data_IF_840365185847
#
_entry.id   IF_840365185847
#
_cell.length_a   1.000
_cell.length_b   1.000
_cell.length_c   1.000
_cell.angle_alpha   90.00
_cell.angle_beta   90.00
_cell.angle_gamma   90.00
#
_symmetry.space_group_name_H-M   'P 1'
#
loop_
_entity.id
_entity.type
_entity.pdbx_description
1 polymer ?
#
# COMPACT_ATOMS: atom_id res chain seq x y z
N UNK A 1 -21.84 0.41 18.60
CA UNK A 1 -20.79 0.00 17.48
C UNK A 1 -21.01 -1.52 16.91
N UNK A 2 -19.73 -2.21 18.01
CA UNK A 2 -19.85 -3.62 17.85
C UNK A 2 -21.18 -4.29 17.63
N UNK A 3 -22.30 -4.30 18.13
CA UNK A 3 -23.09 -4.94 17.91
C UNK A 3 -24.23 -5.20 16.91
N UNK A 4 -24.04 -3.57 16.67
CA UNK A 4 -24.74 -2.79 15.50
C UNK A 4 -24.43 -3.32 13.68
N UNK A 5 -23.35 -3.38 13.78
CA UNK A 5 -22.12 -4.24 12.59
C UNK A 5 -22.22 -5.60 12.61
N UNK A 6 -22.39 -6.30 13.88
CA UNK A 6 -22.44 -7.77 13.95
C UNK A 6 -23.95 -8.32 13.15
N UNK A 7 -25.06 -7.84 13.67
CA UNK A 7 -26.14 -7.72 13.84
C UNK A 7 -26.66 -7.53 11.83
N UNK A 8 -26.16 -6.28 11.67
CA UNK A 8 -26.62 -6.16 9.76
C UNK A 8 -25.70 -6.91 9.22
N UNK A 9 -24.29 -7.56 9.07
CA UNK A 9 -23.39 -8.77 8.66
C UNK A 9 -24.79 -9.85 8.41
N UNK A 10 -25.62 -9.96 10.04
CA UNK A 10 -26.04 -11.11 10.09
C UNK A 10 -27.37 -11.09 9.32
N UNK A 11 -27.81 -10.09 9.65
CA UNK A 11 -29.11 -9.62 9.26
C UNK A 11 -28.66 -10.00 7.17
N UNK A 12 -27.76 -9.38 6.34
CA UNK A 12 -27.62 -9.43 5.57
C UNK A 12 -27.16 -10.71 5.14
N UNK A 13 -26.45 -11.38 5.47
CA UNK A 13 -26.45 -12.92 5.32
C UNK A 13 -27.76 -14.06 5.44
N UNK A 14 -28.36 -13.31 6.59
CA UNK A 14 -29.94 -14.22 6.72
C UNK A 14 -30.64 -13.88 5.61
N UNK A 15 -31.10 -12.82 4.99
CA UNK A 15 -31.67 -12.60 3.79
C UNK A 15 -30.90 -12.96 2.45
N UNK A 16 -29.49 -13.20 2.12
CA UNK A 16 -28.96 -14.41 0.99
C UNK A 16 -29.36 -15.11 0.43
N UNK A 17 -29.61 -16.16 1.86
CA UNK A 17 -29.94 -17.66 2.13
C UNK A 17 -31.93 -17.53 1.44
N UNK A 18 -32.60 -16.54 1.48
CA UNK A 18 -33.94 -16.29 1.11
C UNK A 18 -34.45 -15.89 -0.15
N UNK A 19 -33.34 -15.66 -1.03
CA UNK A 19 -33.75 -15.36 -2.64
C UNK A 19 -33.63 -16.96 -3.26
N UNK A 20 -34.34 -18.02 -2.91
CA UNK A 20 -35.07 -19.32 -3.31
C UNK A 20 -36.08 -18.93 -4.23
N UNK A 21 -35.91 -17.97 -5.48
CA UNK A 21 -36.54 -18.47 -6.82
C UNK A 21 -35.54 -17.85 -7.75
N UNK A 22 -34.13 -18.75 -8.09
CA UNK A 22 -32.93 -18.76 -8.75
C UNK A 22 -34.14 -19.26 -9.80
N UNK A 23 -33.67 -18.73 -11.34
CA UNK A 23 -33.91 -19.12 -13.18
C UNK A 23 -33.23 -20.63 -12.53
N UNK A 24 -33.88 -21.57 -13.12
CA UNK A 24 -33.53 -23.34 -13.44
C UNK A 24 -32.10 -22.77 -13.83
N UNK A 25 -30.92 -23.00 -12.89
CA UNK A 25 -29.40 -23.29 -13.41
C UNK A 25 -29.33 -24.56 -14.27
N UNK A 26 -28.71 -23.89 -15.19
CA UNK A 26 -28.19 -24.16 -16.42
C UNK A 26 -27.08 -25.18 -15.56
N UNK A 27 -27.07 -26.60 -16.45
CA UNK A 27 -26.01 -27.28 -15.15
C UNK A 27 -24.87 -27.53 -15.76
N UNK A 28 -24.41 -26.84 -17.25
CA UNK A 28 -23.35 -26.96 -17.35
C UNK A 28 -22.38 -25.85 -17.23
N UNK A 29 -22.56 -24.57 -17.13
CA UNK A 29 -22.68 -23.31 -16.64
C UNK A 29 -22.03 -23.16 -15.39
N UNK A 30 -22.99 -23.15 -14.53
CA UNK A 30 -22.69 -24.04 -12.73
C UNK A 30 -21.78 -24.69 -12.29
N UNK A 31 -20.69 -25.19 -12.70
CA UNK A 31 -20.19 -26.26 -12.06
C UNK A 31 -19.14 -26.00 -11.30
N UNK A 32 -18.98 -26.07 -9.76
CA UNK A 32 -18.08 -25.64 -8.74
C UNK A 32 -16.55 -26.09 -9.50
N UNK A 33 -15.76 -24.63 -10.19
CA UNK A 33 -14.41 -24.60 -10.01
C UNK A 33 -13.31 -24.77 -8.87
N UNK A 34 -12.53 -25.28 -8.62
CA UNK A 34 -11.84 -25.26 -7.46
C UNK A 34 -10.14 -24.69 -8.47
N UNK A 35 -9.30 -23.58 -7.66
CA UNK A 35 -8.15 -23.50 -7.82
C UNK A 35 -7.91 -23.39 -6.88
N UNK A 36 -6.28 -23.51 -6.76
CA UNK A 36 -5.08 -23.45 -5.78
C UNK A 36 -3.84 -22.86 -6.34
N UNK A 37 -3.53 -22.04 -5.54
CA UNK A 37 -2.08 -21.66 -5.68
C UNK A 37 -1.67 -21.00 -4.71
N UNK A 38 -0.13 -20.38 -5.09
CA UNK A 38 0.52 -19.54 -3.80
C UNK A 38 1.69 -18.80 -4.77
N UNK A 39 2.59 -18.26 -3.53
CA UNK A 39 3.73 -17.37 -3.89
C UNK A 39 4.41 -17.44 -2.79
N UNK A 40 5.85 -17.74 -2.73
CA UNK A 40 6.89 -17.60 -2.23
C UNK A 40 7.54 -16.75 -2.38
N UNK A 41 8.07 -15.96 -1.54
CA UNK A 41 9.44 -14.84 -1.59
C UNK A 41 10.09 -14.80 -0.57
N UNK A 42 11.86 -15.04 -1.11
CA UNK A 42 12.80 -14.83 -0.45
C UNK A 42 13.51 -13.09 -0.71
N UNK A 43 13.83 -12.37 0.17
CA UNK A 43 14.24 -11.42 0.43
C UNK A 43 15.84 -11.40 1.33
N UNK A 44 16.76 -10.88 0.84
CA UNK A 44 17.90 -10.32 1.72
C UNK A 44 17.82 -8.66 1.38
N UNK A 45 17.74 -7.56 2.70
CA UNK A 45 18.04 -6.64 3.05
C UNK A 45 19.14 -6.37 3.41
N UNK A 46 19.57 -5.42 3.53
CA UNK A 46 20.94 -4.11 3.83
C UNK A 46 19.80 -3.44 3.77
N UNK A 47 20.89 -2.45 4.78
CA UNK A 47 20.58 -1.13 5.08
C UNK A 47 21.81 -0.70 6.07
N UNK A 48 22.17 0.89 5.63
CA UNK A 48 23.62 1.44 6.41
C UNK A 48 22.74 2.90 6.37
N UNK A 49 23.16 3.80 7.53
CA UNK A 49 22.74 4.68 7.84
C UNK A 49 21.23 5.09 7.45
N UNK A 50 20.53 4.85 7.61
CA UNK A 50 19.03 4.75 6.83
C UNK A 50 18.49 5.62 8.01
N UNK A 51 17.69 6.66 7.74
CA UNK A 51 17.14 7.77 7.93
C UNK A 51 16.02 7.51 8.74
N UNK A 52 15.87 8.44 9.95
CA UNK A 52 14.21 7.77 10.82
C UNK A 52 13.50 9.46 10.59
N UNK A 53 12.52 9.03 11.81
CA UNK A 53 11.57 10.27 11.99
C UNK A 53 11.91 11.20 12.79
N UNK A 54 13.24 11.31 13.56
CA UNK A 54 13.51 11.85 14.10
C UNK A 54 15.02 12.83 13.67
N UNK A 55 14.83 13.81 12.43
CA UNK A 55 16.35 14.04 11.56
C UNK A 55 17.23 12.96 12.34
N UNK A 56 17.23 12.17 12.06
CA UNK A 56 18.07 11.05 12.49
C UNK A 56 18.72 10.15 12.08
N UNK A 57 19.52 9.11 12.16
CA UNK A 57 19.66 7.88 11.18
C UNK A 57 19.65 6.58 12.20
N UNK A 58 19.72 5.41 11.45
CA UNK A 58 19.49 4.00 12.05
C UNK A 58 20.69 3.34 11.94
N UNK A 59 21.68 2.75 12.82
CA UNK A 59 22.76 1.84 12.67
C UNK A 59 22.36 0.76 11.74
N UNK A 60 23.44 0.43 10.88
CA UNK A 60 23.38 -0.82 10.29
C UNK A 60 22.31 -2.10 10.43
N UNK A 61 21.91 -2.71 9.64
CA UNK A 61 21.26 -3.20 9.69
C UNK A 61 21.10 -4.17 8.35
N UNK A 62 21.18 -6.18 8.50
CA UNK A 62 20.97 -6.59 7.41
C UNK A 62 20.25 -7.95 8.25
N UNK A 63 19.07 -8.11 6.80
CA UNK A 63 18.23 -9.39 7.18
C UNK A 63 17.43 -10.23 6.45
N UNK A 64 17.37 -11.79 6.42
CA UNK A 64 16.73 -12.51 5.38
C UNK A 64 15.03 -12.41 5.57
N UNK A 65 14.38 -12.46 5.01
CA UNK A 65 12.36 -12.19 4.86
C UNK A 65 12.11 -13.57 3.72
N UNK A 66 11.41 -14.36 4.63
CA UNK A 66 10.47 -15.01 3.56
C UNK A 66 9.30 -14.65 3.90
N UNK A 67 8.63 -14.84 2.74
CA UNK A 67 6.87 -14.83 2.85
C UNK A 67 6.70 -15.70 2.11
N UNK A 68 5.54 -16.70 2.40
CA UNK A 68 5.05 -17.98 1.86
C UNK A 68 3.34 -17.19 2.00
N UNK A 69 2.42 -17.59 0.78
CA UNK A 69 1.52 -17.32 0.58
C UNK A 69 0.45 -18.33 -0.16
N UNK A 70 -0.55 -18.98 0.43
CA UNK A 70 -1.34 -20.29 -0.40
C UNK A 70 -2.85 -19.46 -0.24
N UNK A 71 -2.93 -19.57 -1.68
CA UNK A 71 -4.69 -19.57 -1.54
C UNK A 71 -5.62 -20.48 -2.14
N UNK A 72 -6.53 -20.80 -2.04
CA UNK A 72 -8.08 -21.54 -2.73
C UNK A 72 -9.16 -20.26 -3.09
N UNK A 73 -9.13 -20.81 -4.64
CA UNK A 73 -10.58 -20.14 -4.87
C UNK A 73 -11.92 -21.02 -5.30
N UNK A 74 -12.93 -20.88 -4.71
CA UNK A 74 -14.27 -21.61 -5.66
C UNK A 74 -14.70 -20.82 -6.19
N UNK A 75 -15.38 -21.31 -7.38
CA UNK A 75 -16.00 -20.52 -8.64
C UNK A 75 -17.08 -21.15 -8.51
N UNK A 76 -18.87 -20.58 -8.67
CA UNK A 76 -19.96 -21.52 -9.59
C UNK A 76 -20.43 -20.25 -10.35
N UNK A 77 -20.98 -20.13 -11.66
CA UNK A 77 -21.49 -19.27 -11.90
C UNK A 77 -20.77 -17.45 -11.75
N UNK A 78 -21.78 -17.05 -11.25
CA UNK A 78 -21.19 -15.65 -10.90
C UNK A 78 -20.73 -15.41 -9.49
N UNK A 79 -20.32 -16.34 -8.70
CA UNK A 79 -20.22 -16.27 -7.28
C UNK A 79 -18.89 -17.04 -7.16
N UNK A 80 -18.52 -16.43 -6.49
CA UNK A 80 -16.36 -16.89 -5.60
C UNK A 80 -16.36 -16.83 -4.12
N UNK A 81 -15.86 -17.94 -3.96
CA UNK A 81 -15.46 -17.70 -2.59
C UNK A 81 -13.59 -17.99 -2.67
N UNK A 82 -12.95 -16.98 -1.82
CA UNK A 82 -11.87 -16.56 -2.02
C UNK A 82 -10.83 -16.96 -0.30
N UNK A 83 -9.88 -17.91 -0.48
CA UNK A 83 -9.29 -17.78 1.12
C UNK A 83 -7.73 -17.49 0.68
N UNK A 84 -7.21 -16.67 1.46
CA UNK A 84 -5.45 -17.09 1.24
C UNK A 84 -4.98 -16.66 2.81
N UNK A 85 -4.38 -17.51 3.03
CA UNK A 85 -3.24 -17.48 4.39
C UNK A 85 -2.15 -17.07 4.07
N UNK A 86 -1.31 -16.47 4.60
CA UNK A 86 -0.21 -16.16 4.49
C UNK A 86 1.26 -16.00 5.66
N UNK A 87 2.21 -16.16 5.51
CA UNK A 87 2.88 -16.24 6.55
C UNK A 87 4.20 -15.61 6.31
N UNK A 88 5.13 -15.10 7.16
CA UNK A 88 6.06 -14.30 6.68
C UNK A 88 7.08 -14.24 8.14
N UNK A 89 8.30 -14.36 7.98
CA UNK A 89 9.61 -14.37 9.03
C UNK A 89 10.22 -13.32 9.07
N UNK A 90 11.07 -13.09 9.70
CA UNK A 90 12.33 -12.39 8.99
C UNK A 90 13.94 -12.95 10.16
N UNK A 91 14.83 -12.97 9.50
CA UNK A 91 16.33 -13.64 10.41
C UNK A 91 17.27 -12.93 10.33
N UNK A 92 16.84 -11.89 11.22
CA UNK A 92 18.39 -10.73 11.73
C UNK A 92 20.05 -11.56 11.32
N UNK A 93 20.52 -11.25 10.59
CA UNK A 93 22.24 -11.73 10.30
C UNK A 93 22.81 -10.63 11.20
N UNK A 94 22.64 -9.62 11.36
CA UNK A 94 23.49 -8.16 12.03
C UNK A 94 22.12 -7.23 12.17
N UNK A 95 21.74 -6.59 13.56
CA UNK A 95 21.17 -5.68 13.55
C UNK A 95 21.51 -4.56 15.01
N UNK A 96 22.66 -3.72 14.65
CA UNK A 96 23.16 -3.04 15.89
C UNK A 96 21.71 -2.04 16.38
N UNK A 97 21.56 -1.95 17.54
CA UNK A 97 20.06 -1.49 18.29
C UNK A 97 18.90 -2.07 17.83
N UNK A 98 18.90 -2.80 17.18
CA UNK A 98 17.24 -3.51 17.52
C UNK A 98 18.40 -4.74 17.81
N UNK A 99 17.42 -5.45 18.87
CA UNK A 99 18.27 -6.53 19.97
C UNK A 99 17.57 -7.97 19.30
N UNK A 100 18.20 -7.86 17.97
CA UNK A 100 18.51 -9.46 17.36
C UNK A 100 17.45 -9.88 17.50
N UNK A 101 16.00 -9.79 17.57
CA UNK A 101 15.17 -10.79 17.60
C UNK A 101 14.56 -11.31 16.52
N UNK A 102 14.87 -12.63 16.04
CA UNK A 102 14.77 -13.54 15.07
C UNK A 102 13.29 -13.86 14.95
N UNK A 103 12.64 -13.28 14.04
CA UNK A 103 11.16 -13.55 14.33
C UNK A 103 11.28 -14.95 13.28
N UNK A 104 10.80 -15.99 13.86
CA UNK A 104 10.93 -17.27 13.14
C UNK A 104 10.32 -18.37 13.81
N UNK A 105 9.31 -18.95 13.64
CA UNK A 105 8.15 -18.85 12.38
C UNK A 105 7.47 -17.51 12.95
N UNK A 106 7.31 -16.61 12.23
CA UNK A 106 6.04 -15.78 12.47
C UNK A 106 4.36 -16.31 12.69
N UNK A 107 3.28 -15.66 12.42
CA UNK A 107 2.33 -16.32 12.80
C UNK A 107 1.73 -16.37 11.42
N UNK A 108 1.04 -17.46 11.15
CA UNK A 108 0.28 -17.71 10.18
C UNK A 108 -1.48 -17.14 10.21
N UNK A 109 -1.64 -16.33 9.38
CA UNK A 109 -2.82 -15.69 9.20
C UNK A 109 -3.31 -15.15 7.82
N UNK A 110 -5.05 -15.39 8.39
CA UNK A 110 -5.88 -15.00 6.79
C UNK A 110 -5.29 -13.80 6.98
N UNK A 111 -4.90 -13.49 5.54
CA UNK A 111 -4.55 -12.55 4.53
C UNK A 111 -5.86 -12.16 3.63
N UNK A 112 -6.91 -12.64 3.29
CA UNK A 112 -7.29 -12.94 2.55
C UNK A 112 -8.52 -13.88 2.61
N UNK A 113 -10.10 -12.87 2.83
CA UNK A 113 -11.41 -14.19 3.22
C UNK A 113 -12.49 -13.05 2.28
N UNK A 114 -13.07 -13.42 1.14
CA UNK A 114 -14.23 -12.88 1.24
C UNK A 114 -14.93 -13.97 0.20
N UNK A 115 -16.57 -13.14 0.04
CA UNK A 115 -17.26 -13.74 -1.21
C UNK A 115 -17.97 -12.55 -2.20
N UNK A 116 -17.40 -12.91 -3.26
CA UNK A 116 -17.96 -11.83 -4.30
C UNK A 116 -18.70 -12.47 -5.07
N UNK A 117 -19.66 -11.51 -5.76
CA UNK A 117 -20.81 -11.74 -6.76
C UNK A 117 -20.16 -10.92 -7.89
N UNK A 118 -20.10 -11.24 -8.96
CA UNK A 118 -20.44 -10.67 -10.21
C UNK A 118 -21.76 -10.42 -10.55
N UNK A 119 -21.56 -9.66 -11.34
CA UNK A 119 -22.83 -8.95 -12.62
C UNK A 119 -24.03 -9.10 -11.86
N UNK A 120 -24.23 -8.68 -10.76
CA UNK A 120 -25.62 -8.90 -9.86
C UNK A 120 -26.45 -7.83 -10.64
N UNK A 121 -27.76 -8.41 -11.11
CA UNK A 121 -28.83 -7.54 -11.61
C UNK A 121 -28.42 -7.01 -12.82
N UNK A 122 -27.34 -7.07 -13.73
CA UNK A 122 -26.47 -6.86 -14.49
C UNK A 122 -25.96 -5.02 -14.09
N UNK A 123 -26.23 -4.90 -13.32
CA UNK A 123 -25.55 -3.79 -12.69
C UNK A 123 -24.28 -3.78 -11.95
N UNK A 124 -23.96 -4.25 -11.36
CA UNK A 124 -23.09 -4.57 -10.06
C UNK A 124 -22.09 -5.34 -9.75
N UNK A 125 -21.03 -5.10 -9.55
CA UNK A 125 -20.16 -6.37 -8.70
C UNK A 125 -20.13 -6.10 -7.14
N UNK A 126 -20.47 -6.90 -6.10
CA UNK A 126 -20.33 -7.18 -4.65
C UNK A 126 -19.40 -7.93 -4.77
N UNK A 127 -18.16 -7.38 -3.17
CA UNK A 127 -17.26 -8.08 -2.78
C UNK A 127 -17.39 -7.59 -1.42
N UNK A 128 -17.44 -8.90 -0.15
CA UNK A 128 -17.60 -8.63 1.23
C UNK A 128 -16.70 -9.42 1.98
N UNK A 129 -15.77 -8.91 2.89
CA UNK A 129 -14.66 -10.05 3.55
C UNK A 129 -13.70 -8.90 3.92
N UNK A 130 -12.29 -10.15 4.28
CA UNK A 130 -11.49 -9.34 4.04
C UNK A 130 -10.39 -9.44 2.70
N UNK A 131 -10.07 -8.54 1.87
CA UNK A 131 -10.01 -7.86 0.67
C UNK A 131 -8.69 -7.01 0.72
N UNK A 132 -8.17 -7.08 -0.44
CA UNK A 132 -7.04 -5.97 -0.95
C UNK A 132 -8.15 -5.44 -1.72
N UNK A 133 -7.55 -3.67 -1.46
CA UNK A 133 -8.11 -2.86 -2.26
C UNK A 133 -6.98 -2.11 -2.86
N UNK A 134 -6.76 -1.39 -3.93
CA UNK A 134 -5.98 -0.41 -4.26
C UNK A 134 -7.27 0.64 -5.74
N UNK A 135 -6.98 1.66 -5.07
CA UNK A 135 -7.43 2.60 -6.55
C UNK A 135 -6.53 3.56 -6.81
N UNK A 136 -6.47 3.65 -8.50
CA UNK A 136 -5.80 5.10 -9.28
C UNK A 136 -4.55 4.79 -9.49
N UNK A 137 -3.91 5.20 -8.54
CA UNK A 137 -2.34 5.48 -8.44
C UNK A 137 -2.08 5.08 -7.25
N UNK A 138 -2.72 4.51 -6.53
CA UNK A 138 -2.69 3.77 -5.25
C UNK A 138 -1.77 5.02 -4.01
N UNK A 139 -1.89 6.47 -4.33
CA UNK A 139 -1.59 7.00 -3.51
C UNK A 139 -2.89 7.47 -2.34
N UNK A 140 -3.72 7.24 -2.32
CA UNK A 140 -5.15 7.45 -1.67
C UNK A 140 -5.31 6.22 -0.60
N UNK A 141 -5.75 5.05 -1.54
CA UNK A 141 -6.15 3.69 -0.77
C UNK A 141 -5.17 2.56 -1.82
N UNK A 142 -4.44 1.80 -1.17
CA UNK A 142 -3.29 0.89 -1.16
C UNK A 142 -3.63 -0.08 -0.10
N UNK A 143 -3.51 -1.22 -0.66
CA UNK A 143 -3.32 -2.43 0.21
C UNK A 143 -1.58 -2.83 0.60
N UNK A 144 -1.03 -2.16 -0.07
CA UNK A 144 0.57 -2.04 0.89
C UNK A 144 1.01 -3.63 0.43
N UNK A 145 0.56 -4.37 -0.41
CA UNK A 145 1.16 -6.12 -0.40
C UNK A 145 1.71 -6.03 -2.12
N UNK A 146 1.16 -5.10 -2.77
CA UNK A 146 1.82 -4.94 -4.30
C UNK A 146 3.59 -4.63 -4.03
N UNK A 147 3.80 -3.66 -3.22
CA UNK A 147 5.03 -3.05 -3.23
C UNK A 147 6.07 -4.02 -2.68
N UNK A 148 6.48 -3.41 -1.07
CA UNK A 148 7.41 -4.05 -0.08
C UNK A 148 6.74 -4.77 1.13
N UNK A 149 5.50 -4.71 0.80
CA UNK A 149 5.28 -5.18 1.89
C UNK A 149 5.51 -6.76 2.49
N UNK A 150 6.00 -6.83 2.92
CA UNK A 150 5.60 -8.75 3.52
C UNK A 150 4.71 -8.92 4.37
N UNK A 151 3.72 -8.17 4.90
CA UNK A 151 2.63 -8.67 5.39
C UNK A 151 1.53 -7.14 4.39
N UNK A 152 0.38 -8.29 4.16
CA UNK A 152 -0.60 -7.73 3.52
C UNK A 152 -1.30 -6.74 4.54
N UNK A 153 -1.05 -5.02 3.70
CA UNK A 153 -2.32 -4.66 3.93
C UNK A 153 -3.35 -5.29 3.92
N UNK A 154 -4.66 -5.74 4.53
CA UNK A 154 -5.78 -6.11 4.63
C UNK A 154 -6.95 -4.97 4.92
N UNK A 155 -7.99 -4.75 4.16
CA UNK A 155 -9.62 -4.10 4.86
C UNK A 155 -10.24 -5.28 4.72
N UNK A 156 -11.39 -5.69 6.20
CA UNK A 156 -12.35 -5.58 5.94
C UNK A 156 -13.18 -5.07 5.69
N UNK A 157 -13.76 -5.59 4.54
CA UNK A 157 -14.65 -4.39 3.68
C UNK A 157 -15.98 -4.92 3.38
N UNK A 158 -16.46 -4.50 2.55
CA UNK A 158 -17.88 -4.21 1.64
C UNK A 158 -17.52 -3.74 0.62
N UNK A 159 -17.56 -4.14 -0.45
CA UNK A 159 -17.35 -2.62 -1.99
C UNK A 159 -18.34 -3.40 -2.72
N UNK A 160 -18.98 -2.25 -3.75
CA UNK A 160 -19.61 -2.56 -4.68
C UNK A 160 -19.41 -1.69 -5.96
N UNK A 161 -19.29 -2.77 -6.41
CA UNK A 161 -19.02 -1.33 -8.25
C UNK A 161 -20.03 -1.78 -9.17
N UNK A 162 -21.06 -0.48 -9.44
CA UNK A 162 -21.56 -0.22 -10.19
C UNK A 162 -20.68 -0.22 -11.73
N UNK A 163 -21.92 -0.56 -12.46
CA UNK A 163 -20.97 -0.42 -14.23
C UNK A 163 -22.26 0.33 -14.73
N UNK A 164 -22.08 1.34 -14.81
CA UNK A 164 -22.95 2.37 -15.90
C UNK A 164 -22.57 1.83 -17.78
N UNK A 165 -21.18 1.44 -18.01
CA UNK A 165 -20.97 0.47 -19.08
C UNK A 165 -19.79 -0.05 -19.24
N UNK A 166 -18.94 -0.09 -20.22
CA UNK A 166 -17.78 -0.52 -20.20
C UNK A 166 -16.48 0.69 -20.40
N UNK A 167 -16.93 1.55 -19.64
CA UNK A 167 -16.13 2.54 -19.83
C UNK A 167 -16.05 3.38 -18.33
N UNK A 168 -17.50 3.38 -17.65
CA UNK A 168 -18.22 4.05 -16.81
C UNK A 168 -18.03 3.22 -15.40
N UNK A 169 -17.61 3.34 -14.14
CA UNK A 169 -17.72 2.54 -13.02
C UNK A 169 -17.41 3.64 -11.79
N UNK A 170 -18.54 3.31 -10.70
CA UNK A 170 -18.52 3.84 -9.79
C UNK A 170 -18.32 2.63 -8.64
N UNK A 171 -17.09 2.88 -7.37
CA UNK A 171 -17.14 2.15 -6.36
C UNK A 171 -17.34 2.48 -5.04
N UNK A 172 -18.78 2.07 -4.53
CA UNK A 172 -18.91 2.47 -3.25
C UNK A 172 -18.34 1.92 -2.26
N UNK A 173 -17.64 1.76 -1.36
CA UNK A 173 -17.10 0.90 -0.07
C UNK A 173 -17.13 1.49 1.23
N UNK A 174 -17.41 0.69 2.17
CA UNK A 174 -16.87 1.22 3.82
C UNK A 174 -15.55 -0.15 4.65
N UNK A 175 -15.23 0.46 4.80
CA UNK A 175 -13.75 -0.55 5.27
C UNK A 175 -13.30 -0.34 6.40
N UNK A 176 -13.14 -1.39 7.50
CA UNK A 176 -12.49 -1.53 8.55
C UNK A 176 -11.22 -1.91 9.07
N UNK A 177 -10.29 -1.26 9.67
CA UNK A 177 -8.78 -1.96 10.01
C UNK A 177 -8.75 -2.35 11.64
N UNK A 178 -8.71 -3.44 12.04
CA UNK A 178 -8.90 -3.48 13.16
C UNK A 178 -7.50 -3.23 13.96
N UNK A 179 -7.26 -2.86 15.09
CA UNK A 179 -5.49 -2.45 15.73
C UNK A 179 -5.31 -4.01 15.88
N UNK A 180 -6.46 -5.26 16.29
CA UNK A 180 -5.82 -6.32 16.12
C UNK A 180 -6.88 -7.84 15.66
N UNK A 181 -6.08 -8.65 15.32
CA UNK A 181 -6.53 -9.51 14.28
C UNK A 181 -8.05 -10.13 14.65
N UNK A 182 -9.41 -10.47 14.04
CA UNK A 182 -9.82 -10.82 14.77
C UNK A 182 -10.38 -12.25 14.47
N UNK A 183 -9.87 -12.20 13.19
CA UNK A 183 -9.80 -13.90 12.63
C UNK A 183 -8.59 -14.73 13.08
N UNK A 184 -8.69 -15.40 13.21
CA UNK A 184 -7.93 -16.55 13.34
C UNK A 184 -6.56 -16.63 13.33
N UNK A 185 -5.51 -16.61 13.85
CA UNK A 185 -4.10 -17.25 13.92
C UNK A 185 -3.53 -18.05 13.79
N UNK A 186 -2.59 -18.66 13.12
CA UNK A 186 -1.54 -19.68 14.04
C UNK A 186 -0.19 -19.50 14.55
N UNK A 187 0.50 -20.14 15.89
CA UNK A 187 1.56 -19.11 16.19
C UNK A 187 1.82 -18.20 17.29
N UNK A 188 2.52 -18.52 17.80
CA UNK A 188 3.09 -17.71 19.04
C UNK A 188 3.75 -16.03 18.21
N UNK A 189 3.04 -14.66 19.24
CA UNK A 189 3.35 -13.91 18.61
C UNK A 189 4.74 -13.15 19.61
N UNK A 190 6.03 -13.56 19.11
CA UNK A 190 7.18 -13.00 20.62
C UNK A 190 7.02 -11.55 20.92
N UNK A 191 6.68 -10.46 20.72
CA UNK A 191 5.92 -9.45 20.90
C UNK A 191 4.70 -9.64 22.15
N UNK A 192 4.56 -10.58 22.91
CA UNK A 192 3.78 -11.68 23.89
C UNK A 192 4.81 -10.44 25.22
N UNK A 193 5.16 -9.47 25.13
CA UNK A 193 5.72 -8.78 26.23
C UNK A 193 4.89 -7.56 27.27
N UNK A 194 3.32 -7.80 26.49
CA UNK A 194 1.97 -7.60 27.17
C UNK A 194 2.10 -8.47 28.10
N UNK A 195 1.93 -7.91 29.27
CA UNK A 195 2.21 -9.08 30.55
C UNK A 195 0.43 -9.42 30.53
N UNK A 196 0.12 -11.10 30.57
CA UNK A 196 -0.97 -11.68 30.77
C UNK A 196 -2.18 -11.96 29.66
N UNK A 197 -2.02 -11.78 28.64
CA UNK A 197 -3.07 -12.66 27.64
C UNK A 197 -2.31 -13.46 26.66
N UNK A 198 -2.53 -15.27 27.56
CA UNK A 198 -2.16 -15.76 26.94
C UNK A 198 -3.14 -16.06 25.23
N UNK A 199 -2.47 -16.04 24.31
CA UNK A 199 -3.25 -16.36 22.83
C UNK A 199 -4.06 -15.36 21.88
N UNK A 200 -3.60 -15.11 21.00
CA UNK A 200 -4.30 -14.57 19.58
C UNK A 200 -4.65 -13.27 19.92
N UNK A 201 -3.37 -12.45 20.53
CA UNK A 201 -3.00 -11.41 20.11
C UNK A 201 -2.36 -10.28 18.85
N UNK A 202 -2.88 -10.51 18.16
CA UNK A 202 -2.00 -9.96 16.86
C UNK A 202 -2.52 -8.90 16.51
N UNK A 203 -1.31 -8.27 17.10
CA UNK A 203 -1.58 -6.53 16.43
C UNK A 203 -1.01 -6.64 14.96
N UNK A 204 -2.17 -5.84 14.35
CA UNK A 204 -2.29 -6.13 12.90
C UNK A 204 -1.10 -4.75 12.62
N UNK A 205 -0.04 -4.92 12.28
CA UNK A 205 1.31 -4.77 12.23
C UNK A 205 1.85 -2.98 11.13
N UNK A 206 0.72 -2.32 10.80
CA UNK A 206 0.71 -1.54 10.02
C UNK A 206 0.53 -0.19 10.99
N UNK A 207 -0.29 -0.48 11.70
CA UNK A 207 -0.97 0.86 12.81
C UNK A 207 -0.82 1.12 13.90
N UNK A 208 -0.82 -0.13 14.74
CA UNK A 208 -1.07 -0.32 16.13
C UNK A 208 -2.72 0.77 16.38
N UNK A 209 -3.13 0.68 15.90
CA UNK A 209 -4.59 1.83 15.73
C UNK A 209 -5.70 1.17 15.15
N UNK A 210 -7.12 1.57 15.46
CA UNK A 210 -8.31 1.13 14.53
C UNK A 210 -8.56 2.09 13.72
N UNK A 211 -9.04 1.70 12.39
CA UNK A 211 -9.05 2.93 11.30
C UNK A 211 -10.55 2.14 10.89
N UNK A 212 -11.37 3.27 10.61
CA UNK A 212 -12.54 2.75 9.68
C UNK A 212 -12.94 3.84 8.47
N UNK A 213 -13.40 3.23 7.36
CA UNK A 213 -14.00 4.43 6.34
C UNK A 213 -14.96 4.07 5.47
N UNK A 214 -15.34 4.77 4.58
CA UNK A 214 -16.22 4.66 3.56
C UNK A 214 -15.46 5.53 2.84
N UNK A 215 -16.51 5.42 1.48
CA UNK A 215 -15.89 6.33 0.19
C UNK A 215 -16.10 5.74 -1.08
N UNK A 216 -16.13 7.13 -2.24
CA UNK A 216 -16.79 6.17 -3.28
C UNK A 216 -15.97 6.90 -4.60
N UNK A 217 -15.21 6.17 -5.32
CA UNK A 217 -14.23 6.54 -6.67
C UNK A 217 -15.20 6.04 -7.60
N UNK A 218 -15.22 6.87 -8.28
CA UNK A 218 -15.51 6.99 -9.90
C UNK A 218 -14.67 6.69 -10.99
N UNK A 219 -14.89 6.23 -12.23
CA UNK A 219 -13.53 6.03 -12.91
C UNK A 219 -14.57 6.11 -14.34
N UNK A 220 -13.72 7.24 -14.96
CA UNK A 220 -14.66 7.32 -16.54
C UNK A 220 -13.43 6.87 -17.59
N UNK A 221 -13.11 6.36 -18.03
CA UNK A 221 -12.17 5.95 -19.49
C UNK A 221 -12.91 6.04 -20.96
N UNK A 222 -14.21 6.49 -21.01
CA UNK A 222 -15.12 6.52 -22.19
C UNK A 222 -14.37 7.80 -23.35
N UNK A 223 -13.42 8.93 -22.69
CA UNK A 223 -13.28 9.54 -23.08
C UNK A 223 -11.86 9.07 -23.12
N UNK A 224 -11.17 8.46 -24.26
CA UNK A 224 -9.38 7.84 -24.29
C UNK A 224 -8.73 8.48 -24.99
N UNK A 225 -8.46 9.82 -24.65
CA UNK A 225 -7.41 10.94 -24.82
C UNK A 225 -7.23 12.00 -23.49
N UNK A 226 -8.43 11.38 -22.70
CA UNK A 226 -8.87 12.08 -21.11
C UNK A 226 -9.20 11.20 -20.20
N UNK A 227 -9.02 9.71 -19.66
CA UNK A 227 -9.47 9.49 -18.74
C UNK A 227 -9.47 10.53 -17.30
N UNK A 228 -10.20 9.85 -16.74
CA UNK A 228 -10.38 10.59 -15.52
C UNK A 228 -10.72 10.09 -14.17
N UNK A 229 -10.66 10.38 -12.64
CA UNK A 229 -11.07 9.64 -11.72
C UNK A 229 -11.20 10.60 -11.06
N UNK A 230 -12.28 10.54 -10.46
CA UNK A 230 -12.98 11.73 -8.77
C UNK A 230 -13.37 10.60 -7.73
N UNK A 231 -13.41 11.14 -6.54
CA UNK A 231 -13.34 10.11 -4.86
C UNK A 231 -13.04 11.39 -4.72
N UNK A 232 -14.33 10.67 -3.52
CA UNK A 232 -14.71 11.40 -1.43
C UNK A 232 -13.99 10.00 -0.86
N UNK A 233 -13.21 10.44 0.29
CA UNK A 233 -13.23 9.00 1.24
C UNK A 233 -13.22 10.09 2.32
N UNK A 234 -13.67 9.50 3.21
CA UNK A 234 -14.19 9.74 4.93
C UNK A 234 -13.26 8.49 5.82
N UNK A 235 -12.62 8.77 6.85
CA UNK A 235 -11.56 8.21 7.57
C UNK A 235 -11.94 8.47 8.96
N UNK A 236 -11.72 7.65 9.49
CA UNK A 236 -11.66 7.88 11.26
C UNK A 236 -10.61 6.99 11.80
N UNK A 237 -9.88 7.76 12.10
CA UNK A 237 -8.60 6.68 13.69
C UNK A 237 -9.13 6.80 15.17
N UNK A 238 -8.70 6.01 15.63
CA UNK A 238 -8.75 5.56 17.64
C UNK A 238 -7.44 6.67 17.75
N UNK A 239 -7.75 7.49 18.44
CA UNK A 239 -7.39 8.58 18.98
C UNK A 239 -6.17 8.58 20.08
N UNK A 240 -6.39 7.89 21.17
CA UNK A 240 -5.31 6.92 21.70
C UNK A 240 -3.95 6.41 20.97
N UNK A 241 -4.03 5.39 20.25
CA UNK A 241 -2.93 4.70 19.65
C UNK A 241 -3.21 6.06 17.98
N UNK A 242 -3.72 6.58 17.65
CA UNK A 242 -3.00 7.39 16.53
C UNK A 242 -1.71 7.95 16.61
N UNK A 243 -0.67 8.08 15.78
CA UNK A 243 0.49 8.34 15.87
C UNK A 243 0.72 9.66 14.81
N UNK A 244 -0.52 10.18 14.27
CA UNK A 244 -0.55 11.58 13.65
C UNK A 244 -1.43 12.65 14.62
N UNK A 245 -1.86 12.01 15.84
CA UNK A 245 -2.80 12.73 16.32
C UNK A 245 -2.26 12.98 17.41
N UNK A 246 -2.60 14.31 18.38
CA UNK A 246 -1.91 14.36 19.59
C UNK A 246 -2.10 13.63 20.81
N UNK A 247 -1.01 13.13 21.74
CA UNK A 247 -1.68 12.05 22.98
C UNK A 247 -3.12 12.50 23.73
N UNK A 248 -4.27 12.10 24.15
CA UNK A 248 -4.95 12.72 25.01
C UNK A 248 -6.46 13.14 23.94
N UNK A 249 -6.17 13.52 22.58
CA UNK A 249 -7.57 13.88 21.68
C UNK A 249 -8.37 12.48 21.38
N UNK A 250 -9.32 12.45 21.32
CA UNK A 250 -10.77 11.74 20.73
C UNK A 250 -10.08 11.19 19.51
N UNK A 251 -10.91 10.61 18.65
CA UNK A 251 -11.02 9.80 17.57
C UNK A 251 -11.15 11.33 16.34
N UNK A 252 -10.39 10.59 15.80
CA UNK A 252 -10.01 11.57 14.29
C UNK A 252 -10.72 11.49 13.33
N UNK A 253 -11.24 12.85 12.49
CA UNK A 253 -11.97 12.28 11.47
C UNK A 253 -11.66 13.16 10.27
N UNK A 254 -11.53 12.33 9.10
CA UNK A 254 -10.66 13.32 7.70
C UNK A 254 -11.92 13.04 6.85
N UNK A 255 -11.71 13.78 6.11
CA UNK A 255 -12.82 13.88 4.47
C UNK A 255 -11.69 14.41 3.31
N UNK A 256 -11.72 13.30 2.49
CA UNK A 256 -10.89 13.60 1.40
C UNK A 256 -11.30 13.82 -0.19
N UNK A 257 -11.25 15.05 -0.91
CA UNK A 257 -12.03 14.69 -2.23
C UNK A 257 -10.59 14.89 -3.03
N UNK A 258 -10.93 14.19 -3.91
CA UNK A 258 -9.80 14.51 -5.20
C UNK A 258 -10.41 14.14 -6.55
N UNK A 259 -9.43 14.53 -7.42
CA UNK A 259 -10.01 14.40 -8.79
C UNK A 259 -8.04 13.70 -9.55
N UNK A 260 -8.30 13.51 -10.41
CA UNK A 260 -7.03 12.45 -11.15
C UNK A 260 -7.56 12.55 -12.87
N UNK A 261 -6.71 12.93 -13.59
CA UNK A 261 -6.78 12.98 -15.04
C UNK A 261 -5.74 12.96 -16.03
N UNK A 262 -5.61 11.82 -16.67
CA UNK A 262 -5.15 11.17 -17.57
C UNK A 262 -4.90 11.40 -19.10
N UNK A 263 -4.08 12.69 -19.34
CA UNK A 263 -4.08 12.99 -20.65
C UNK A 263 -3.75 12.07 -21.65
N UNK A 264 -3.57 12.11 -22.88
CA UNK A 264 -2.68 11.18 -24.06
C UNK A 264 -2.66 12.34 -24.79
N UNK A 265 -1.49 13.03 -24.80
CA UNK A 265 -1.04 14.12 -25.24
C UNK A 265 -0.67 13.65 -27.14
N UNK A 266 -0.26 12.70 -27.12
CA UNK A 266 0.11 12.45 -28.62
C UNK A 266 0.22 10.89 -28.13
N UNK A 267 0.58 9.63 -29.41
CA UNK A 267 0.98 8.72 -29.20
C UNK A 267 1.96 8.50 -28.58
N UNK A 268 3.41 8.97 -27.74
CA UNK A 268 4.56 8.76 -27.54
C UNK A 268 4.41 9.12 -26.35
N UNK A 269 3.48 10.88 -25.78
CA UNK A 269 3.43 11.49 -24.75
C UNK A 269 2.05 11.72 -24.13
N UNK A 270 1.54 11.58 -23.04
CA UNK A 270 1.00 11.16 -21.54
C UNK A 270 1.36 12.13 -20.58
N UNK A 271 0.31 12.63 -20.18
CA UNK A 271 0.71 13.32 -18.88
C UNK A 271 -0.44 12.18 -17.40
N UNK A 272 0.26 12.55 -16.26
CA UNK A 272 -1.31 12.49 -15.16
C UNK A 272 -0.79 13.67 -14.38
N UNK A 273 -2.04 13.74 -13.83
CA UNK A 273 -2.09 15.05 -12.83
C UNK A 273 -3.39 14.57 -11.70
N UNK A 274 -3.06 14.76 -10.38
CA UNK A 274 -3.86 14.34 -9.03
C UNK A 274 -3.88 15.44 -8.51
N UNK A 275 -4.33 15.89 -7.80
CA UNK A 275 -5.14 17.17 -6.78
C UNK A 275 -5.99 16.04 -6.18
N UNK A 276 -5.63 16.25 -4.38
CA UNK A 276 -6.83 16.00 -3.32
C UNK A 276 -6.78 17.02 -2.27
N UNK A 277 -7.68 17.48 -1.85
CA UNK A 277 -7.86 18.28 -0.45
C UNK A 277 -8.61 17.62 0.45
N UNK A 278 -8.10 17.67 1.91
CA UNK A 278 -8.19 17.21 2.86
C UNK A 278 -8.88 18.06 4.13
N UNK A 279 -9.89 17.65 4.27
CA UNK A 279 -10.59 18.63 5.72
C UNK A 279 -11.00 17.28 6.96
N UNK A 280 -10.89 18.28 8.27
CA UNK A 280 -11.03 17.58 9.10
C UNK A 280 -11.16 17.78 10.79
N UNK A 281 -11.08 17.24 11.92
CA UNK A 281 -11.20 18.07 13.06
C UNK A 281 -9.81 18.43 13.37
N UNK A 282 -8.76 18.07 12.94
CA UNK A 282 -7.67 18.88 13.46
C UNK A 282 -6.76 19.24 11.66
N UNK A 283 -7.77 19.52 10.92
CA UNK A 283 -6.83 19.62 9.63
C UNK A 283 -7.65 20.77 9.04
N UNK A 284 -7.83 22.31 9.28
CA UNK A 284 -8.25 23.63 8.40
C UNK A 284 -8.47 22.96 6.94
N UNK A 285 -7.37 22.62 6.70
CA UNK A 285 -6.93 22.74 5.27
C UNK A 285 -5.50 21.99 4.45
N UNK A 286 -5.46 20.57 4.31
CA UNK A 286 -4.46 19.62 3.78
C UNK A 286 -4.07 19.36 2.35
N UNK A 287 -3.25 19.22 1.96
CA UNK A 287 -3.32 19.10 0.42
C UNK A 287 -2.30 18.14 -0.20
N UNK A 288 -2.72 17.20 -1.00
CA UNK A 288 -2.10 16.45 -1.93
C UNK A 288 -1.73 16.80 -3.26
N UNK A 289 -0.51 16.78 -4.16
CA UNK A 289 -0.55 17.50 -5.53
C UNK A 289 0.47 15.90 -6.46
N UNK A 290 -0.12 15.46 -7.51
CA UNK A 290 0.76 14.62 -8.09
C UNK A 290 0.71 15.43 -9.68
N UNK A 291 2.24 16.00 -10.25
CA UNK A 291 2.22 15.91 -11.73
C UNK A 291 3.23 14.90 -12.67
N UNK A 292 3.07 14.48 -13.50
CA UNK A 292 3.58 13.55 -14.38
C UNK A 292 3.46 13.57 -15.99
N UNK A 293 4.75 14.03 -16.47
CA UNK A 293 5.12 13.94 -17.68
C UNK A 293 5.81 12.20 -18.27
N UNK A 294 5.16 11.55 -18.87
CA UNK A 294 5.53 10.31 -19.47
C UNK A 294 5.70 10.32 -20.95
N UNK A 295 7.02 10.23 -21.49
CA UNK A 295 7.36 10.32 -22.96
C UNK A 295 7.66 8.49 -23.32
N UNK A 296 7.66 7.63 -23.96
CA UNK A 296 8.05 6.51 -24.64
C UNK A 296 7.98 6.58 -25.84
N UNK A 297 8.86 6.75 -26.47
CA UNK A 297 9.06 6.99 -27.65
C UNK A 297 9.43 4.78 -28.70
N UNK A 298 9.22 5.18 -29.83
CA UNK A 298 9.33 3.88 -30.14
C UNK A 298 11.02 3.69 -30.66
N UNK A 299 11.24 3.10 -30.13
CA UNK A 299 12.91 2.63 -29.94
C UNK A 299 13.52 1.67 -29.11
N UNK A 300 14.42 0.88 -30.10
CA UNK A 300 14.84 -0.64 -29.25
C UNK A 300 14.84 0.30 -27.48
N UNK A 301 14.99 -1.09 -27.05
CA UNK A 301 14.70 -1.33 -25.53
C UNK A 301 13.48 -0.47 -24.93
N UNK A 302 12.59 -0.18 -25.41
CA UNK A 302 11.46 0.67 -25.31
C UNK A 302 11.80 1.11 -23.82
N UNK A 303 12.34 2.29 -24.03
CA UNK A 303 12.33 3.41 -22.69
C UNK A 303 11.43 4.61 -22.86
N UNK A 304 10.91 4.41 -21.18
CA UNK A 304 9.55 4.90 -20.81
C UNK A 304 10.47 6.15 -20.04
N UNK A 305 10.58 7.23 -20.37
CA UNK A 305 11.01 8.98 -19.43
C UNK A 305 9.63 9.03 -18.48
N UNK A 306 9.73 9.21 -17.30
CA UNK A 306 8.77 9.88 -16.61
C UNK A 306 9.92 11.13 -16.03
N UNK A 307 8.87 12.47 -15.99
CA UNK A 307 9.31 13.72 -15.00
C UNK A 307 8.22 14.07 -14.52
N UNK A 308 8.19 13.63 -12.94
CA UNK A 308 7.16 13.47 -12.16
C UNK A 308 7.69 14.49 -10.81
N UNK A 309 5.93 15.09 -9.94
CA UNK A 309 6.53 15.76 -9.30
C UNK A 309 5.39 15.52 -8.37
N UNK A 310 6.30 15.44 -6.97
CA UNK A 310 5.17 14.59 -5.73
C UNK A 310 4.81 16.09 -4.84
N UNK A 311 3.51 16.71 -4.49
CA UNK A 311 3.65 17.03 -3.31
C UNK A 311 2.36 16.54 -2.58
N UNK A 312 3.18 16.80 -0.82
CA UNK A 312 2.22 16.55 0.25
C UNK A 312 2.63 18.35 1.30
N UNK A 313 1.00 18.58 1.22
CA UNK A 313 1.37 20.19 2.45
C UNK A 313 2.17 19.19 3.63
N UNK A 314 2.51 20.11 4.67
CA UNK A 314 3.22 20.26 6.01
C UNK A 314 2.99 21.00 6.60
N UNK A 315 3.21 21.21 8.19
CA UNK A 315 3.14 22.08 8.79
C UNK A 315 4.18 22.32 9.94
N UNK A 316 4.03 23.46 10.83
CA UNK A 316 5.84 23.52 11.33
C UNK A 316 5.78 22.30 12.65
N UNK A 317 4.41 22.08 12.89
CA UNK A 317 3.97 21.22 14.01
C UNK A 317 4.37 19.69 13.62
N UNK A 318 4.82 19.17 12.50
CA UNK A 318 5.25 18.33 11.84
C UNK A 318 3.86 17.40 11.37
N UNK A 319 3.66 16.03 11.25
CA UNK A 319 2.74 15.25 11.39
C UNK A 319 1.84 15.43 11.95
N UNK A 320 2.25 16.30 13.01
CA UNK A 320 0.65 16.25 14.42
C UNK A 320 -0.29 17.88 13.95
N UNK A 321 0.32 18.99 12.90
CA UNK A 321 -0.07 20.07 12.31
C UNK A 321 -1.34 19.78 11.23
N UNK A 322 -2.18 21.01 11.68
CA UNK A 322 -3.98 21.06 11.00
C UNK A 322 -3.31 21.14 9.54
N UNK A 323 -2.38 21.63 9.15
CA UNK A 323 -1.74 22.17 7.45
C UNK A 323 -1.24 20.60 7.08
N UNK A 324 -0.81 19.47 7.77
CA UNK A 324 -0.29 18.54 7.16
C UNK A 324 -1.32 17.84 6.86
N UNK A 325 -0.66 17.36 5.36
CA UNK A 325 -0.88 15.82 4.76
C UNK A 325 -1.03 14.68 6.00
N UNK A 326 -2.56 13.92 5.68
CA UNK A 326 -2.52 12.68 6.67
C UNK A 326 -2.35 11.68 5.52
N UNK A 327 -2.01 10.82 5.36
CA UNK A 327 -2.44 9.61 4.72
C UNK A 327 -3.67 8.74 4.74
N UNK A 328 -4.41 8.57 4.11
CA UNK A 328 -5.88 8.12 4.14
C UNK A 328 -5.23 6.29 4.51
N UNK A 329 -5.83 5.85 3.43
CA UNK A 329 -5.85 4.05 3.23
C UNK A 329 -4.56 3.70 2.61
N UNK A 330 -3.49 4.12 2.45
CA UNK A 330 -1.89 4.32 1.43
C UNK A 330 -1.43 4.49 2.36
N UNK A 331 -0.48 3.41 2.42
CA UNK A 331 0.61 2.89 3.49
C UNK A 331 2.05 3.03 2.67
N UNK A 332 2.37 3.04 1.61
CA UNK A 332 3.54 3.68 0.93
C UNK A 332 3.72 4.57 0.12
N UNK A 333 5.34 4.73 0.62
CA UNK A 333 5.67 6.00 -0.26
C UNK A 333 5.76 6.48 -1.74
N UNK A 334 5.28 5.11 -2.58
CA UNK A 334 5.42 4.92 -3.87
C UNK A 334 6.97 5.37 -4.11
N UNK A 335 8.18 5.83 -3.05
CA UNK A 335 9.53 6.19 -3.73
C UNK A 335 10.54 4.97 -3.50
N UNK A 336 10.71 4.92 -1.96
CA UNK A 336 11.95 3.67 -1.47
C UNK A 336 11.67 3.05 -0.22
N UNK A 337 12.64 2.31 0.19
CA UNK A 337 13.03 2.18 1.16
C UNK A 337 13.65 2.91 1.98
N UNK A 338 14.49 3.66 1.53
CA UNK A 338 15.07 4.74 2.14
C UNK A 338 14.20 6.37 2.80
N UNK A 339 13.27 6.14 2.36
CA UNK A 339 12.18 7.30 2.08
C UNK A 339 11.15 7.19 3.19
N UNK A 340 10.84 5.80 2.95
CA UNK A 340 9.75 5.69 4.13
C UNK A 340 10.34 5.78 5.81
N UNK A 341 11.17 5.76 6.40
CA UNK A 341 11.52 5.91 7.69
C UNK A 341 11.72 6.70 7.92
N UNK A 342 11.80 8.10 7.24
CA UNK A 342 12.13 9.31 7.57
C UNK A 342 10.23 9.66 8.48
N UNK A 343 8.96 9.33 7.71
CA UNK A 343 8.25 9.24 7.83
C UNK A 343 7.76 8.85 9.37
N UNK A 344 7.20 9.04 9.94
CA UNK A 344 6.47 8.54 11.33
C UNK A 344 5.83 7.42 11.03
N UNK A 345 6.69 6.22 10.61
CA UNK A 345 5.59 4.69 10.48
C UNK A 345 4.28 5.69 9.83
N UNK A 346 3.94 6.08 8.25
CA UNK A 346 3.41 5.76 7.45
C UNK A 346 2.53 7.29 7.44
N UNK A 347 2.94 8.15 8.62
CA UNK A 347 2.76 9.81 8.36
C UNK A 347 3.42 10.76 7.30
N UNK A 348 2.92 10.02 5.84
CA UNK A 348 3.43 10.79 5.02
C UNK A 348 3.15 12.05 4.75
N UNK A 349 3.59 13.30 4.89
CA UNK A 349 3.30 14.63 5.17
C UNK A 349 4.60 15.65 4.62
N UNK A 350 4.18 16.75 4.76
CA UNK A 350 5.12 17.94 3.98
C UNK A 350 6.30 17.86 3.46
N UNK A 351 5.91 16.77 2.10
CA UNK A 351 7.56 16.28 1.59
C UNK A 351 6.69 16.85 -0.16
N UNK A 352 7.95 17.18 -0.48
CA UNK A 352 8.40 17.94 -2.23
C UNK A 352 9.14 16.85 -2.68
N UNK A 353 8.81 16.22 -4.00
CA UNK A 353 9.73 15.20 -4.37
C UNK A 353 9.98 15.50 -5.75
N UNK A 354 10.16 16.58 -7.11
CA UNK A 354 10.62 16.20 -8.21
C UNK A 354 11.84 15.16 -8.44
N UNK A 355 10.99 14.61 -9.70
CA UNK A 355 11.72 13.72 -10.17
C UNK A 355 11.90 12.88 -11.59
N UNK A 356 13.18 12.33 -11.90
CA UNK A 356 13.46 11.86 -12.97
C UNK A 356 13.11 10.61 -13.16
N UNK A 357 12.09 9.53 -13.37
CA UNK A 357 12.46 7.84 -13.58
C UNK A 357 12.74 7.36 -15.20
N UNK A 358 13.53 6.23 -15.28
CA UNK A 358 13.57 5.54 -16.55
C UNK A 358 13.44 4.43 -16.17
N UNK A 359 12.48 3.71 -17.17
CA UNK A 359 12.30 2.21 -17.23
C UNK A 359 12.47 1.56 -18.57
N UNK A 360 13.36 0.67 -19.05
CA UNK A 360 14.42 -0.08 -19.97
C UNK A 360 13.70 -1.51 -19.50
N UNK A 361 13.10 -2.19 -21.12
CA UNK A 361 12.94 -3.71 -21.15
C UNK A 361 13.96 -3.75 -21.98
N UNK A 362 15.46 -4.24 -21.60
CA UNK A 362 16.16 -4.80 -22.03
C UNK A 362 16.23 -5.86 -23.12
N UNK A 363 15.29 -7.01 -22.01
CA UNK A 363 14.79 -8.13 -23.35
C UNK A 363 13.16 -8.25 -22.99
N UNK A 364 12.65 -9.08 -22.99
CA UNK A 364 11.04 -9.25 -23.13
C UNK A 364 11.39 -10.27 -21.49
N UNK A 365 12.24 -10.16 -21.11
CA UNK A 365 12.53 -11.39 -19.58
C UNK A 365 13.68 -10.26 -18.39
N UNK A 366 13.59 -9.15 -18.79
CA UNK A 366 14.64 -8.12 -18.33
C UNK A 366 13.90 -6.88 -18.22
N UNK A 367 13.82 -6.25 -16.94
CA UNK A 367 13.73 -4.65 -16.74
C UNK A 367 14.74 -3.84 -16.26
N UNK A 368 15.39 -2.77 -16.39
CA UNK A 368 15.96 -1.71 -15.52
C UNK A 368 14.83 -0.57 -15.16
N UNK A 369 15.05 -0.08 -14.30
CA UNK A 369 14.16 1.29 -13.95
C UNK A 369 15.36 1.85 -13.07
N UNK A 370 15.36 2.97 -13.58
CA UNK A 370 16.30 4.02 -12.74
C UNK A 370 15.49 5.03 -11.84
N UNK A 371 15.27 5.99 -11.01
CA UNK A 371 15.06 6.99 -10.61
C UNK A 371 15.66 7.74 -9.67
N UNK A 372 15.55 9.75 -9.93
CA UNK A 372 16.48 10.13 -8.93
C UNK A 372 15.61 11.54 -9.14
N UNK A 373 15.87 12.17 -7.47
CA UNK A 373 15.43 13.34 -7.31
C UNK A 373 15.57 14.00 -5.97
N UNK A 374 15.90 15.42 -5.99
CA UNK A 374 16.05 16.04 -4.61
C UNK A 374 14.66 16.12 -3.72
N UNK A 375 14.78 16.04 -2.34
CA UNK A 375 13.45 15.73 -1.80
C UNK A 375 13.98 16.84 -0.96
N UNK A 376 12.74 17.50 -0.78
CA UNK A 376 12.18 18.75 0.41
C UNK A 376 11.01 18.54 1.09
N UNK A 377 11.11 18.94 2.32
CA UNK A 377 9.78 19.55 3.34
C UNK A 377 9.73 21.05 3.07
N UNK A 378 8.76 20.88 2.37
CA UNK A 378 7.90 22.38 2.27
C UNK A 378 8.09 23.57 3.20
N UNK A 379 7.79 23.29 4.45
CA UNK A 379 7.32 23.89 6.15
C UNK A 379 8.51 23.22 6.78
N UNK A 380 9.27 24.06 7.60
CA UNK A 380 10.51 23.57 8.42
C UNK A 380 9.32 23.17 9.81
N UNK A 381 10.20 22.35 9.83
CA UNK A 381 9.50 21.42 11.42
C UNK A 381 10.54 22.02 12.61
N UNK A 382 9.61 22.33 13.76
CA UNK A 382 10.04 22.37 15.03
C UNK A 382 11.39 22.02 15.64
N UNK A 383 11.91 22.21 15.62
CA UNK A 383 13.68 21.49 16.59
C UNK A 383 12.86 21.13 17.74
N UNK A 384 11.70 21.72 18.64
CA UNK A 384 11.40 21.52 19.77
C UNK A 384 12.60 22.26 20.57
N UNK A 385 13.36 23.33 20.28
CA UNK A 385 14.55 23.71 21.15
C UNK A 385 14.36 25.69 20.36
N UNK A 386 13.30 26.44 19.97
CA UNK A 386 13.02 27.22 19.39
C UNK A 386 13.78 27.87 18.51
N UNK A 387 14.32 26.46 17.48
CA UNK A 387 14.70 26.50 16.13
C UNK A 387 14.08 26.03 15.19
N UNK A 388 14.78 25.36 13.78
CA UNK A 388 13.48 24.28 13.05
C UNK A 388 14.38 23.84 12.17
N UNK A 389 14.32 22.76 11.84
CA UNK A 389 15.41 21.76 11.21
C UNK A 389 15.24 22.53 9.32
N UNK A 390 16.34 21.93 8.55
CA UNK A 390 16.52 22.37 7.34
C UNK A 390 15.50 21.95 6.67
N UNK A 391 14.84 22.46 5.29
CA UNK A 391 13.78 22.13 4.20
C UNK A 391 14.52 20.90 3.25
N UNK A 392 15.67 21.27 3.32
CA UNK A 392 16.22 20.09 2.57
C UNK A 392 16.52 18.65 2.83
N UNK A 393 15.49 17.79 2.15
CA UNK A 393 15.85 16.36 2.83
C UNK A 393 16.97 15.42 2.09
N UNK A 394 17.70 15.85 1.06
CA UNK A 394 18.59 15.37 0.05
C UNK A 394 18.21 15.07 -1.18
N UNK A 395 19.10 14.24 -1.51
CA UNK A 395 19.10 13.81 -2.93
C UNK A 395 18.79 12.20 -2.76
N UNK A 396 17.91 11.64 -3.29
CA UNK A 396 17.60 10.60 -3.73
C UNK A 396 17.93 9.75 -4.75
N UNK A 397 18.46 8.31 -5.20
CA UNK A 397 18.49 7.52 -6.48
C UNK A 397 18.03 5.93 -6.20
N UNK A 398 17.68 5.73 -6.88
CA UNK A 398 17.28 4.29 -6.84
C UNK A 398 17.37 3.46 -8.39
N UNK A 399 17.86 2.30 -8.40
CA UNK A 399 18.45 1.19 -9.13
C UNK A 399 17.41 0.04 -9.01
N UNK A 400 16.32 -0.29 -10.13
CA UNK A 400 15.69 -1.54 -9.98
C UNK A 400 16.47 -2.53 -11.35
N UNK A 401 16.86 -3.73 -11.23
CA UNK A 401 16.58 -4.49 -12.34
C UNK A 401 15.85 -5.87 -11.84
N UNK A 402 15.17 -6.45 -12.71
CA UNK A 402 14.55 -7.41 -13.01
C UNK A 402 14.51 -8.08 -13.70
N UNK A 403 14.25 -9.46 -13.14
CA UNK A 403 14.07 -10.80 -14.49
C UNK A 403 13.03 -12.23 -14.32
N UNK A 404 12.74 -12.05 -15.26
CA UNK A 404 11.58 -13.35 -15.26
C UNK A 404 12.27 -14.79 -15.95
N UNK A 405 13.23 -15.18 -14.57
CA UNK A 405 14.06 -16.38 -14.76
C UNK A 405 12.97 -17.86 -15.59
N UNK A 406 11.75 -17.56 -15.36
CA UNK A 406 10.99 -18.62 -16.02
C UNK A 406 11.04 -18.79 -17.39
N UNK A 407 11.45 -17.42 -18.24
CA UNK A 407 11.23 -17.31 -19.55
C UNK A 407 12.58 -18.12 -19.86
N UNK A 408 13.70 -18.15 -19.09
CA UNK A 408 14.92 -19.00 -19.53
C UNK A 408 14.94 -20.81 -19.03
N UNK A 409 14.25 -20.64 -18.55
CA UNK A 409 14.03 -22.12 -18.15
C UNK A 409 12.96 -22.77 -18.78
N UNK A 410 12.99 -23.95 -20.07
CA UNK A 410 11.86 -24.15 -20.48
C UNK A 410 11.37 -25.46 -19.43
N UNK A 411 10.85 -25.29 -18.63
CA UNK A 411 9.99 -26.33 -17.40
C UNK A 411 9.07 -25.55 -17.03
N UNK A 412 7.91 -26.23 -17.02
CA UNK A 412 6.40 -25.73 -15.99
C UNK A 412 6.78 -25.17 -14.83
N UNK A 413 7.27 -26.03 -14.03
CA UNK A 413 7.55 -25.02 -12.68
C UNK A 413 8.32 -24.04 -12.62
N UNK A 414 9.17 -23.46 -13.64
CA UNK A 414 10.45 -22.55 -13.93
C UNK A 414 9.29 -21.05 -14.37
N UNK A 415 8.14 -21.37 -14.84
CA UNK A 415 7.25 -20.31 -15.41
C UNK A 415 7.27 -18.93 -14.44
N UNK A 416 6.64 -19.71 -12.80
CA UNK A 416 6.77 -18.31 -11.90
C UNK A 416 8.01 -17.42 -11.38
N UNK A 417 9.27 -17.95 -11.98
CA UNK A 417 10.31 -17.79 -10.82
C UNK A 417 10.79 -16.92 -12.03
N UNK A 418 11.02 -15.23 -10.87
CA UNK A 418 11.58 -14.29 -10.76
C UNK A 418 12.63 -14.09 -9.92
N UNK A 419 13.29 -12.74 -10.35
CA UNK A 419 14.44 -12.11 -9.26
C UNK A 419 14.51 -11.18 -9.61
N UNK A 420 14.88 -9.70 -8.25
CA UNK A 420 15.19 -8.12 -8.94
C UNK A 420 16.05 -8.03 -7.87
N UNK A 421 16.98 -7.38 -8.51
CA UNK A 421 17.59 -6.18 -7.24
C UNK A 421 17.60 -5.11 -7.28
N UNK A 422 17.42 -4.26 -6.29
CA UNK A 422 17.13 -3.14 -5.95
C UNK A 422 18.43 -2.15 -5.17
N UNK A 423 19.16 -1.19 -5.16
CA UNK A 423 19.89 -0.49 -4.53
C UNK A 423 19.15 0.67 -4.91
N UNK A 424 19.36 1.54 -3.29
CA UNK A 424 19.28 2.81 -3.14
C UNK A 424 20.39 3.51 -2.42
N UNK A 425 20.27 4.89 -2.57
CA UNK A 425 20.90 5.77 -2.16
C UNK A 425 20.60 7.32 -1.51
N UNK A 426 21.07 8.30 -0.63
CA UNK A 426 20.24 8.89 -0.42
C UNK A 426 21.43 10.35 0.14
N UNK A 427 21.85 11.14 -0.28
CA UNK A 427 22.86 11.89 0.32
C UNK A 427 21.71 12.92 0.97
N UNK A 428 22.12 12.51 2.25
CA UNK A 428 21.24 13.44 3.19
C UNK A 428 21.22 14.76 3.18
N UNK A 429 20.32 15.56 3.21
CA UNK A 429 20.98 17.34 3.32
C UNK A 429 20.34 17.95 4.44
N UNK A 430 20.19 19.51 4.74
CA UNK A 430 20.32 20.08 6.64
C UNK A 430 18.90 19.74 7.25
N UNK A 431 17.89 18.54 6.47
CA UNK A 431 16.73 18.34 7.27
C UNK A 431 17.10 17.47 8.31
N UNK A 432 18.29 16.72 7.65
CA UNK A 432 19.01 15.89 9.12
C UNK A 432 19.75 16.51 10.15
N UNK A 433 19.89 16.30 11.72
CA UNK A 433 20.99 16.56 12.53
C UNK A 433 22.62 16.87 11.72
N UNK A 434 23.52 17.60 12.16
CA UNK A 434 24.75 17.70 11.74
C UNK A 434 25.53 16.29 11.83
N UNK A 435 25.21 16.08 12.83
CA UNK A 435 25.62 14.13 13.44
C UNK A 435 25.59 13.29 12.45
N UNK A 436 24.38 13.07 11.72
CA UNK A 436 23.66 11.96 11.49
C UNK A 436 23.32 12.67 9.79
N UNK A 437 24.55 13.09 9.34
CA UNK A 437 23.67 13.52 7.98
C UNK A 437 24.51 12.36 6.43
N UNK A 438 25.14 11.46 7.18
CA UNK A 438 25.79 10.38 6.69
C UNK A 438 24.62 9.64 5.37
N UNK A 439 25.63 9.76 3.93
CA UNK A 439 25.34 8.94 2.78
C UNK A 439 24.29 7.59 3.79
N UNK A 440 23.28 7.41 3.48
CA UNK A 440 22.27 6.19 3.63
C UNK A 440 22.08 5.34 2.15
N UNK A 441 22.53 4.09 2.45
CA UNK A 441 22.49 3.11 1.50
C UNK A 441 21.48 1.85 1.76
N UNK A 442 20.88 1.21 1.17
CA UNK A 442 20.01 0.73 0.86
C UNK A 442 20.32 -0.87 -0.42
N UNK A 443 20.30 -1.98 0.25
CA UNK A 443 20.31 -3.13 -1.03
C UNK A 443 19.58 -4.05 -0.71
N UNK A 444 19.09 -4.57 -1.46
CA UNK A 444 18.01 -5.79 -1.80
C UNK A 444 18.29 -6.60 -2.72
N UNK A 445 18.16 -8.18 -2.44
CA UNK A 445 18.25 -9.49 -3.60
C UNK A 445 17.18 -10.05 -3.28
N UNK A 446 15.88 -10.01 -4.21
CA UNK A 446 14.50 -10.68 -4.35
C UNK A 446 14.52 -12.16 -5.03
N UNK A 447 14.08 -13.12 -4.45
CA UNK A 447 13.62 -14.19 -5.57
C UNK A 447 12.05 -14.37 -5.32
N UNK A 448 11.31 -14.55 -6.22
CA UNK A 448 10.05 -14.94 -5.96
C UNK A 448 9.72 -15.97 -7.25
N UNK A 449 8.86 -17.26 -6.59
CA UNK A 449 8.20 -18.02 -6.84
C UNK A 449 6.79 -18.23 -6.73
N UNK A 450 5.99 -18.24 -8.05
CA UNK A 450 4.77 -18.19 -8.05
C UNK A 450 4.19 -19.42 -8.78
N UNK A 451 3.12 -20.12 -8.30
CA UNK A 451 2.61 -21.58 -8.41
C UNK A 451 0.93 -21.70 -8.73
#
# INVERSE_FOLDING_TARGET
MKRCMTVALAYLMGNLVFAANAPALNQEADALKLRIGGDVRLRYDATNNMPNEKHGEKAHSDYLRLRTRVWGRAEMGQAELFLRVADEFRYYRSAEGDKGKQRFPDVLFIDNLYLKYTDLFDLMDVKIGRQEMAFGAKRIISDGTGGDGSRSNYFDAARVTFKFDNHRTLDAFGLYVARHDWLPTLGETHDAKSKGTKGYDYENTGYNQTEAGAGLYYTDKSNKQMPWEAYYVWKTEEGEHSKVIPKGQSDFQTHTFGLRVLPKLTETLSGEAEVALQMGDDSSFATMAYGGLNYAPKMALKPKFTLGIQYLSGDEAGARGEGAWKPVFNRETGVGELVAPMFNKYAYTNFLYPHLKLSLSLTDAQTLTLQSGPMFAPVREDDGKGGSYGSFRGVYAQAKYAIALGKYVDHAWAKGLGMAFTGEVLTKGNYFKDDQDDTALFGRVEMTYKF
#
